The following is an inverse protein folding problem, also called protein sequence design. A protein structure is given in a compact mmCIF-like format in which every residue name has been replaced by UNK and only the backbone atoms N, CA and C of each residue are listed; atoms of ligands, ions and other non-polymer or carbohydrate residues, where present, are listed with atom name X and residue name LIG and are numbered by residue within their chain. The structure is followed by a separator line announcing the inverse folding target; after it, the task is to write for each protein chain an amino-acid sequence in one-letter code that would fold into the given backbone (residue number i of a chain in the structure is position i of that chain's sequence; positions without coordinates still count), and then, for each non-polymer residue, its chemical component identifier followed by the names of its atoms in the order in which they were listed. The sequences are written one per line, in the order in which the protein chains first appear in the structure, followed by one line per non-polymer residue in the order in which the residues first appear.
data_IF_978656113212
#
_entry.id   IF_978656113212
#
_cell.length_a   1.000
_cell.length_b   1.000
_cell.length_c   1.000
_cell.angle_alpha   90.00
_cell.angle_beta   90.00
_cell.angle_gamma   90.00
#
_symmetry.space_group_name_H-M   'P 1'
#
loop_
_entity.id
_entity.type
_entity.pdbx_description
1 polymer ?
#
# COMPACT_ATOMS: atom_id res chain seq x y z
N UNK A 1 -13.83 -9.33 -16.89
CA UNK A 1 -12.72 -9.88 -15.85
C UNK A 1 -13.13 -11.19 -15.14
N UNK A 2 -12.15 -12.06 -14.66
CA UNK A 2 -12.46 -13.53 -14.19
C UNK A 2 -13.00 -13.26 -12.51
N UNK A 3 -13.64 -14.71 -11.91
CA UNK A 3 -13.60 -14.56 -10.36
C UNK A 3 -12.70 -14.24 -9.21
N UNK A 4 -12.72 -14.15 -8.34
CA UNK A 4 -13.69 -13.30 -7.79
C UNK A 4 -13.98 -11.62 -8.11
N UNK A 5 -13.38 -10.74 -9.02
CA UNK A 5 -13.25 -9.77 -9.30
C UNK A 5 -14.40 -9.61 -10.37
N UNK A 6 -15.14 -10.44 -11.02
CA UNK A 6 -16.54 -10.13 -11.74
C UNK A 6 -17.44 -9.90 -10.71
N UNK A 7 -17.63 -10.28 -9.61
CA UNK A 7 -18.86 -9.88 -9.16
C UNK A 7 -18.64 -8.54 -8.58
N UNK A 8 -19.48 -7.72 -9.21
CA UNK A 8 -19.58 -6.12 -9.10
C UNK A 8 -20.73 -5.53 -9.21
N UNK A 9 -22.09 -6.43 -9.47
CA UNK A 9 -22.87 -5.71 -9.25
C UNK A 9 -23.92 -5.96 -7.89
N UNK A 10 -23.96 -4.49 -7.26
CA UNK A 10 -24.58 -5.24 -5.50
C UNK A 10 -26.00 -5.34 -5.51
N UNK A 11 -26.97 -4.92 -6.09
CA UNK A 11 -28.31 -5.42 -6.38
C UNK A 11 -28.18 -6.95 -6.67
N UNK A 12 -27.08 -7.47 -6.75
CA UNK A 12 -27.58 -8.85 -7.45
C UNK A 12 -26.85 -9.84 -5.81
N UNK A 13 -28.20 -10.52 -5.33
CA UNK A 13 -27.96 -10.81 -3.70
C UNK A 13 -26.18 -11.91 -3.68
N UNK A 14 -26.27 -12.58 -4.62
CA UNK A 14 -25.23 -13.60 -4.43
C UNK A 14 -23.52 -12.77 -4.76
N UNK A 15 -23.43 -11.50 -5.34
CA UNK A 15 -22.36 -10.73 -5.20
C UNK A 15 -22.25 -9.63 -4.14
N UNK A 16 -23.42 -9.83 -3.44
CA UNK A 16 -23.62 -8.88 -2.30
C UNK A 16 -23.15 -9.78 -1.26
N UNK A 17 -23.48 -11.06 -1.15
CA UNK A 17 -22.85 -11.93 -0.26
C UNK A 17 -21.73 -12.40 -0.48
N UNK A 18 -21.05 -12.40 -1.58
CA UNK A 18 -19.88 -12.57 -1.45
C UNK A 18 -18.84 -11.65 -1.14
N UNK A 19 -18.94 -10.72 -0.55
CA UNK A 19 -18.34 -9.58 0.04
C UNK A 19 -17.17 -9.08 -0.76
N UNK A 20 -17.09 -9.41 -2.07
CA UNK A 20 -15.78 -8.95 -2.63
C UNK A 20 -15.37 -7.77 -2.70
N UNK A 21 -16.29 -6.69 -2.67
CA UNK A 21 -16.04 -5.08 -2.91
C UNK A 21 -17.13 -4.47 -1.45
N UNK A 22 -16.00 -3.32 -0.47
CA UNK A 22 -16.82 -2.34 0.07
C UNK A 22 -17.52 -1.20 -0.27
N UNK A 23 -18.87 -2.11 -0.66
CA UNK A 23 -19.80 -1.01 -1.47
C UNK A 23 -20.35 0.22 -0.48
N UNK A 24 -19.44 1.27 -0.52
CA UNK A 24 -19.29 2.32 0.43
C UNK A 24 -18.92 3.57 -0.57
N UNK A 25 -19.13 4.96 0.04
CA UNK A 25 -18.80 5.85 -0.65
C UNK A 25 -17.92 6.28 -0.85
N UNK A 26 -17.19 7.32 -1.39
CA UNK A 26 -15.82 7.92 -1.79
C UNK A 26 -15.71 8.20 -0.94
N UNK A 27 -13.78 8.52 -0.46
CA UNK A 27 -13.09 8.64 0.87
C UNK A 27 -13.31 10.47 1.24
N UNK A 28 -13.99 11.00 1.94
CA UNK A 28 -13.96 12.32 1.73
C UNK A 28 -12.76 13.00 3.01
N UNK A 29 -12.52 12.11 3.99
CA UNK A 29 -11.67 12.48 5.13
C UNK A 29 -10.81 11.37 5.14
N UNK A 30 -9.16 11.71 4.67
CA UNK A 30 -8.28 10.45 4.10
C UNK A 30 -7.47 10.73 5.99
N UNK A 31 -8.16 11.38 6.66
CA UNK A 31 -7.38 11.45 8.49
C UNK A 31 -8.18 10.57 9.43
N UNK A 32 -9.37 9.90 8.31
CA UNK A 32 -10.20 8.92 9.13
C UNK A 32 -10.03 7.54 9.09
N UNK A 33 -9.54 6.78 9.63
CA UNK A 33 -8.49 5.66 9.78
C UNK A 33 -9.69 4.27 8.90
N UNK A 34 -11.07 4.62 9.17
CA UNK A 34 -12.14 4.08 8.71
C UNK A 34 -13.09 4.18 7.22
N UNK A 35 -12.65 5.39 6.96
CA UNK A 35 -12.98 5.85 5.37
C UNK A 35 -11.32 5.33 4.50
N UNK A 36 -10.43 5.46 4.98
CA UNK A 36 -9.04 4.75 4.16
C UNK A 36 -8.96 3.92 4.05
N UNK A 37 -9.54 2.81 4.67
CA UNK A 37 -9.59 1.66 4.63
C UNK A 37 -10.53 0.67 3.78
N UNK A 38 -11.90 1.36 3.82
CA UNK A 38 -13.16 0.72 3.65
C UNK A 38 -13.80 1.43 2.06
N UNK A 39 -13.55 2.96 2.51
CA UNK A 39 -14.36 3.80 1.13
C UNK A 39 -13.64 3.93 0.12
N UNK A 40 -14.42 3.88 -0.97
CA UNK A 40 -14.03 3.92 -2.39
C UNK A 40 -12.89 5.52 -2.97
N UNK A 41 -11.29 5.26 -2.93
CA UNK A 41 -11.12 6.42 -4.10
C UNK A 41 -11.59 7.05 -5.32
N UNK A 42 -12.52 8.29 -5.01
CA UNK A 42 -12.94 8.42 -6.51
C UNK A 42 -13.80 7.63 -6.51
N UNK A 43 -14.22 7.53 -7.92
CA UNK A 43 -15.26 6.45 -8.32
C UNK A 43 -14.98 4.81 -8.56
N UNK A 44 -13.55 4.41 -8.20
CA UNK A 44 -12.71 3.19 -8.19
C UNK A 44 -13.93 2.66 -7.34
N UNK A 45 -13.52 1.07 -7.38
CA UNK A 45 -14.39 0.10 -6.18
C UNK A 45 -13.62 -0.35 -5.73
N UNK A 46 -13.76 -0.26 -4.32
CA UNK A 46 -12.99 -0.93 -3.51
C UNK A 46 -12.85 -2.32 -3.13
N UNK A 47 -12.08 -2.62 -3.38
CA UNK A 47 -12.04 -4.24 -2.75
C UNK A 47 -11.35 -5.10 -1.29
N UNK A 48 -12.91 -5.39 -1.05
CA UNK A 48 -12.79 -5.86 0.45
C UNK A 48 -11.43 -7.11 0.94
N UNK A 49 -10.21 -5.88 1.32
CA UNK A 49 -8.83 -7.11 1.47
C UNK A 49 -9.09 -7.59 2.38
N UNK A 50 -10.04 -7.57 3.27
CA UNK A 50 -9.81 -8.68 4.55
C UNK A 50 -10.75 -10.07 4.24
N UNK A 51 -11.38 -10.05 3.17
CA UNK A 51 -11.89 -11.27 2.78
C UNK A 51 -10.81 -11.88 2.08
N UNK A 52 -10.88 -13.53 2.63
CA UNK A 52 -9.75 -14.32 2.41
C UNK A 52 -9.70 -14.64 0.87
N UNK A 53 -11.02 -14.75 -0.30
CA UNK A 53 -11.22 -14.94 -1.09
C UNK A 53 -10.30 -14.38 -2.16
N UNK A 54 -10.70 -12.70 -1.92
CA UNK A 54 -9.86 -11.65 -2.78
C UNK A 54 -8.47 -11.99 -2.25
N UNK A 55 -7.74 -12.14 -1.27
CA UNK A 55 -6.16 -12.28 -0.96
C UNK A 55 -6.09 -13.78 -1.59
N UNK A 56 -6.30 -14.97 -2.18
CA UNK A 56 -5.69 -16.13 -2.67
C UNK A 56 -5.90 -15.67 -3.73
N UNK A 57 -7.08 -14.67 -4.52
CA UNK A 57 -7.02 -14.21 -5.62
C UNK A 57 -6.28 -13.59 -6.37
N UNK A 58 -6.09 -12.79 -5.61
CA UNK A 58 -4.65 -11.18 -5.45
C UNK A 58 -3.02 -12.02 -5.29
N UNK A 59 -3.38 -12.91 -4.88
CA UNK A 59 -1.56 -13.87 -4.70
C UNK A 59 -1.68 -14.51 -5.81
N UNK A 60 -2.66 -15.30 -6.44
CA UNK A 60 -2.83 -15.94 -7.83
C UNK A 60 -2.51 -14.97 -8.87
N UNK A 61 -3.08 -13.76 -8.92
CA UNK A 61 -2.81 -12.78 -9.91
C UNK A 61 -1.24 -12.11 -9.92
N UNK A 62 -0.71 -11.91 -9.02
CA UNK A 62 0.70 -11.43 -8.90
C UNK A 62 1.47 -12.70 -8.94
N UNK A 63 1.44 -14.06 -8.68
CA UNK A 63 2.25 -14.96 -8.70
C UNK A 63 2.43 -14.88 -10.06
N UNK A 64 1.41 -15.13 -10.71
CA UNK A 64 1.21 -15.20 -12.68
C UNK A 64 2.28 -14.28 -13.02
N UNK A 65 2.59 -12.99 -12.75
CA UNK A 65 3.42 -11.83 -13.52
C UNK A 65 4.99 -12.44 -12.77
N UNK A 66 4.69 -13.08 -11.45
CA UNK A 66 6.61 -13.31 -11.67
C UNK A 66 6.67 -14.54 -12.13
N UNK A 67 6.03 -15.93 -12.64
CA UNK A 67 6.29 -17.05 -12.92
C UNK A 67 6.31 -16.59 -14.95
N UNK A 68 5.16 -15.98 -15.30
CA UNK A 68 5.29 -15.80 -16.88
C UNK A 68 6.18 -14.25 -17.20
N UNK A 69 6.20 -13.39 -16.44
CA UNK A 69 6.45 -12.48 -17.00
C UNK A 69 7.92 -12.35 -16.52
N UNK A 70 8.72 -12.82 -15.31
CA UNK A 70 9.89 -13.13 -14.63
C UNK A 70 10.14 -11.70 -13.84
N UNK A 71 8.99 -10.84 -13.57
CA UNK A 71 9.32 -9.49 -12.86
C UNK A 71 9.94 -9.22 -11.63
N UNK A 72 10.88 -8.68 -11.32
CA UNK A 72 11.49 -8.71 -10.03
C UNK A 72 11.24 -7.94 -8.70
N UNK A 73 10.11 -7.04 -9.21
CA UNK A 73 10.03 -6.16 -7.90
C UNK A 73 8.45 -5.61 -8.05
N UNK A 74 7.77 -5.27 -7.51
CA UNK A 74 6.39 -4.63 -7.73
C UNK A 74 6.15 -3.38 -6.76
N UNK A 75 5.74 -2.01 -7.49
CA UNK A 75 5.49 -1.15 -6.98
C UNK A 75 4.07 -1.19 -6.89
N UNK A 76 3.55 -0.83 -5.40
CA UNK A 76 2.54 -0.93 -4.89
C UNK A 76 1.94 0.37 -4.72
N UNK A 77 0.84 0.55 -5.78
CA UNK A 77 0.48 2.28 -5.27
C UNK A 77 -0.53 1.82 -4.20
N UNK A 78 -1.07 3.24 -4.10
CA UNK A 78 -2.19 3.22 -2.62
C UNK A 78 -2.12 2.73 -1.70
N UNK A 79 -0.41 2.00 -1.01
CA UNK A 79 -0.44 0.78 0.21
C UNK A 79 -1.40 1.26 1.43
N UNK A 80 -1.27 2.68 1.44
CA UNK A 80 -2.09 3.02 2.87
C UNK A 80 -3.32 3.10 3.05
N UNK A 81 -4.27 2.73 1.79
CA UNK A 81 -5.40 2.45 1.56
C UNK A 81 -5.79 0.74 2.01
N UNK A 82 -5.04 0.49 2.09
CA UNK A 82 -5.14 -1.20 2.36
C UNK A 82 -4.79 -1.55 4.01
N UNK A 83 -5.23 -2.43 4.78
CA UNK A 83 -4.90 -2.60 5.90
C UNK A 83 -3.23 -3.37 6.11
N UNK A 84 -2.60 -2.88 7.27
CA UNK A 84 -1.26 -3.67 7.26
C UNK A 84 -1.29 -5.28 7.07
N UNK A 85 -2.25 -6.03 7.92
CA UNK A 85 -2.65 -7.41 7.86
C UNK A 85 -2.33 -7.50 6.59
N UNK A 86 -3.54 -7.31 6.02
CA UNK A 86 -3.28 -7.38 4.13
C UNK A 86 -2.05 -7.64 3.48
N UNK A 87 -1.27 -6.84 4.03
CA UNK A 87 0.40 -6.83 3.10
C UNK A 87 0.86 -8.29 3.94
N UNK A 88 0.65 -7.84 5.34
CA UNK A 88 1.47 -9.15 5.92
C UNK A 88 1.17 -10.12 5.48
N UNK A 89 0.05 -10.84 5.65
CA UNK A 89 -0.35 -11.98 4.67
C UNK A 89 -0.09 -12.45 2.86
N UNK A 90 -0.52 -11.16 2.47
CA UNK A 90 0.05 -11.21 1.06
C UNK A 90 1.29 -11.70 0.60
N UNK A 91 2.25 -10.98 1.18
CA UNK A 91 4.02 -10.57 1.25
C UNK A 91 4.56 -11.66 2.02
N UNK A 92 3.87 -12.29 3.05
CA UNK A 92 4.80 -12.78 4.28
C UNK A 92 3.88 -14.59 4.49
N UNK A 93 3.15 -14.55 4.18
CA UNK A 93 2.67 -16.24 4.21
C UNK A 93 3.72 -17.08 3.47
N UNK A 94 3.38 -18.15 4.09
CA UNK A 94 4.07 -19.34 3.76
C UNK A 94 3.64 -19.31 2.20
N UNK A 95 2.87 -19.32 1.47
CA UNK A 95 2.23 -18.99 0.26
C UNK A 95 2.16 -17.67 -0.47
N UNK A 96 2.46 -16.77 0.35
CA UNK A 96 3.00 -15.06 -0.13
C UNK A 96 4.11 -14.68 -1.47
N UNK A 97 3.84 -13.79 -1.70
CA UNK A 97 4.77 -13.31 -2.63
C UNK A 97 6.09 -13.58 -2.67
N UNK A 98 6.56 -12.92 -1.43
CA UNK A 98 7.96 -13.51 -1.43
C UNK A 98 8.33 -14.84 -1.07
N UNK A 99 7.64 -15.93 -0.55
CA UNK A 99 7.80 -17.52 -0.68
C UNK A 99 7.83 -17.98 -2.18
N UNK A 100 6.96 -17.17 -3.49
CA UNK A 100 6.94 -17.47 -4.26
C UNK A 100 8.12 -17.00 -4.86
N UNK A 101 8.22 -16.01 -4.62
CA UNK A 101 9.11 -15.33 -5.30
C UNK A 101 10.62 -16.37 -5.42
N UNK A 102 10.85 -16.81 -3.60
CA UNK A 102 11.91 -17.18 -3.53
C UNK A 102 12.16 -18.80 -4.26
N UNK A 103 11.40 -19.53 -4.69
CA UNK A 103 11.21 -20.50 -4.90
C UNK A 103 11.04 -20.41 -6.69
N UNK A 104 10.95 -19.13 -7.19
CA UNK A 104 11.56 -19.04 -8.43
C UNK A 104 12.66 -18.43 -8.96
N UNK A 105 13.37 -18.97 -7.56
CA UNK A 105 15.15 -18.27 -7.94
C UNK A 105 15.41 -16.81 -7.31
N UNK A 106 14.06 -16.20 -7.04
CA UNK A 106 14.57 -14.42 -6.67
C UNK A 106 14.76 -14.17 -5.35
N UNK A 107 16.11 -14.52 -4.64
CA UNK A 107 16.43 -14.36 -3.17
C UNK A 107 16.09 -13.39 -2.90
N UNK A 108 15.54 -11.88 -3.79
CA UNK A 108 15.76 -10.20 -3.48
C UNK A 108 14.49 -9.67 -4.27
N UNK A 109 13.18 -10.36 -4.25
CA UNK A 109 12.36 -10.07 -4.29
C UNK A 109 11.77 -8.67 -3.64
N UNK A 110 11.65 -7.51 -4.51
CA UNK A 110 11.63 -5.71 -3.60
C UNK A 110 10.45 -6.01 -4.08
N UNK A 111 9.93 -5.47 -2.74
CA UNK A 111 8.55 -4.27 -3.20
C UNK A 111 8.54 -3.01 -2.52
N UNK A 112 8.41 -2.11 -2.94
CA UNK A 112 7.99 -0.31 -2.49
C UNK A 112 6.51 0.03 -2.41
N UNK A 113 5.97 0.61 -1.39
CA UNK A 113 4.99 1.68 -1.34
C UNK A 113 4.66 2.77 -1.60
N UNK A 114 3.68 3.12 -2.21
CA UNK A 114 3.41 4.65 -2.77
C UNK A 114 2.27 5.05 -1.33
N UNK A 115 2.33 5.90 -0.90
CA UNK A 115 2.23 6.41 0.50
C UNK A 115 1.95 8.50 0.40
N UNK A 116 0.92 8.80 -0.63
CA UNK A 116 1.36 10.18 -0.47
C UNK A 116 0.86 10.64 0.92
N UNK A 117 1.76 11.15 1.19
CA UNK A 117 1.36 12.00 2.65
C UNK A 117 2.57 13.22 3.13
N UNK A 118 2.12 14.16 3.60
CA UNK A 118 2.75 15.37 3.34
C UNK A 118 3.01 16.11 4.93
N UNK A 119 3.89 16.07 5.65
CA UNK A 119 4.50 16.42 6.83
C UNK A 119 3.97 17.90 6.64
N UNK A 120 4.25 18.81 7.99
CA UNK A 120 4.31 20.40 7.99
C UNK A 120 5.82 20.34 8.18
N UNK A 121 6.45 21.62 7.78
CA UNK A 121 7.27 21.74 8.36
C UNK A 121 7.98 21.88 9.69
N UNK A 122 9.34 20.95 10.15
CA UNK A 122 9.29 20.53 11.40
C UNK A 122 8.55 19.55 11.92
N UNK A 123 7.66 19.01 11.74
CA UNK A 123 6.75 17.52 11.87
C UNK A 123 7.14 16.76 11.43
N UNK A 124 7.33 15.39 11.53
CA UNK A 124 7.41 13.96 11.24
C UNK A 124 6.10 12.92 11.38
N UNK A 125 5.11 13.61 11.25
CA UNK A 125 3.55 12.73 11.03
C UNK A 125 3.47 11.57 9.55
N UNK A 126 3.82 12.48 8.75
CA UNK A 126 3.92 11.99 7.53
C UNK A 126 4.82 10.83 7.36
N UNK A 127 6.11 10.86 8.06
CA UNK A 127 7.14 10.06 7.80
C UNK A 127 6.82 8.82 9.10
N UNK A 128 6.02 8.74 9.84
CA UNK A 128 5.59 7.96 10.90
C UNK A 128 4.29 7.32 9.93
N UNK A 129 3.68 7.57 9.69
CA UNK A 129 2.73 7.54 8.65
C UNK A 129 3.17 6.29 7.02
N UNK A 130 4.19 6.57 7.19
CA UNK A 130 5.44 6.28 5.67
C UNK A 130 5.77 5.08 5.99
N UNK A 131 6.42 5.17 7.31
CA UNK A 131 7.25 3.98 8.15
C UNK A 131 6.87 2.88 8.57
N UNK A 132 5.40 3.19 8.71
CA UNK A 132 4.31 1.85 9.45
C UNK A 132 3.86 1.01 8.47
N UNK A 133 4.77 1.29 7.25
CA UNK A 133 3.96 0.62 6.09
C UNK A 133 5.19 0.03 5.97
N UNK A 134 6.76 0.09 6.07
CA UNK A 134 7.64 -0.98 6.33
C UNK A 134 7.96 -1.49 7.65
N UNK A 135 7.46 -1.06 8.43
CA UNK A 135 7.04 -2.04 9.40
C UNK A 135 8.81 -2.34 10.43
N UNK A 136 9.05 -3.33 11.50
CA UNK A 136 10.45 -3.56 11.71
C UNK A 136 11.22 -4.09 11.20
N UNK A 137 12.21 -4.44 11.74
CA UNK A 137 13.26 -5.16 11.60
C UNK A 137 12.70 -6.70 11.70
N UNK A 138 12.19 -6.75 12.82
CA UNK A 138 11.39 -8.16 13.37
C UNK A 138 10.02 -8.43 12.97
N UNK A 139 9.56 -7.32 11.80
CA UNK A 139 8.06 -7.51 11.55
C UNK A 139 8.26 -6.18 10.35
N UNK A 140 9.05 -6.65 9.09
CA UNK A 140 8.71 -5.91 8.14
C UNK A 140 7.75 -6.38 7.15
N UNK A 141 6.80 -5.15 6.70
CA UNK A 141 5.68 -5.43 5.66
C UNK A 141 6.01 -5.04 4.25
N UNK A 142 6.46 -3.93 4.14
CA UNK A 142 6.95 -3.70 2.33
C UNK A 142 8.41 -3.37 3.03
N UNK A 143 9.39 -3.74 1.90
CA UNK A 143 10.91 -3.35 1.72
C UNK A 143 11.35 -1.81 1.50
N UNK A 144 10.28 -1.09 1.35
CA UNK A 144 10.88 0.51 1.34
C UNK A 144 9.13 1.40 0.83
N UNK A 145 9.66 2.50 0.55
CA UNK A 145 8.33 3.04 0.76
C UNK A 145 8.69 4.51 -0.25
N UNK A 146 7.99 4.88 -1.36
CA UNK A 146 8.23 6.27 -1.91
C UNK A 146 8.38 7.50 -0.69
N UNK A 147 9.74 7.95 -1.10
CA UNK A 147 9.79 9.54 0.10
C UNK A 147 9.11 10.76 -0.19
N UNK A 148 7.50 10.85 0.05
CA UNK A 148 6.84 11.36 -0.40
C UNK A 148 6.97 13.34 0.28
N UNK A 149 7.25 13.01 1.62
CA UNK A 149 7.71 13.62 2.87
C UNK A 149 8.91 14.66 2.43
N UNK A 150 10.00 14.04 1.71
CA UNK A 150 11.09 14.81 1.46
C UNK A 150 11.17 15.31 -0.08
N UNK A 151 10.18 14.44 -0.95
CA UNK A 151 10.35 15.43 -1.87
C UNK A 151 9.02 16.61 -2.26
N UNK A 152 7.92 16.71 -1.20
CA UNK A 152 7.78 17.72 -0.75
C UNK A 152 8.17 19.03 0.00
N UNK A 153 9.19 18.44 0.60
CA UNK A 153 10.18 19.08 1.23
C UNK A 153 10.77 20.12 0.54
N UNK A 154 11.65 19.17 -0.54
CA UNK A 154 12.92 19.85 -1.55
C UNK A 154 11.82 20.74 -2.34
N UNK A 155 10.45 20.53 -2.80
CA UNK A 155 9.58 21.46 -3.56
C UNK A 155 9.79 22.69 -2.55
N UNK A 156 9.24 23.01 -1.45
CA UNK A 156 8.83 23.83 -0.47
C UNK A 156 10.46 24.67 -0.59
N UNK A 157 11.69 24.01 -0.36
CA UNK A 157 12.47 24.41 0.08
C UNK A 157 13.25 25.39 -1.55
N UNK A 158 13.11 24.52 -2.26
CA UNK A 158 13.91 24.74 -3.32
C UNK A 158 13.42 26.16 -4.49
N UNK A 159 12.07 25.81 -4.53
CA UNK A 159 10.87 26.29 -5.32
C UNK A 159 9.96 27.62 -4.41
N UNK A 160 9.94 27.09 -3.40
CA UNK A 160 8.84 28.51 -2.44
C UNK A 160 9.61 28.89 -1.46
N UNK A 161 10.81 28.57 -1.50
CA UNK A 161 11.62 29.41 -0.43
C UNK A 161 11.92 29.23 0.89
N UNK A 162 11.15 28.14 1.31
CA UNK A 162 11.54 27.35 2.86
C UNK A 162 12.86 27.44 3.31
N UNK A 163 13.18 27.82 4.77
CA UNK A 163 14.50 27.57 4.97
C UNK A 163 14.81 26.55 5.15
N UNK A 164 16.18 26.27 4.55
CA UNK A 164 16.89 24.51 4.70
C UNK A 164 17.32 23.76 5.39
N UNK A 165 16.89 24.66 7.02
CA UNK A 165 16.83 24.32 7.94
C UNK A 165 15.65 22.79 8.12
N UNK A 166 14.64 23.35 7.23
CA UNK A 166 13.50 22.29 7.10
C UNK A 166 14.03 20.57 6.33
N UNK A 167 14.87 20.97 5.26
CA UNK A 167 15.13 19.93 4.52
C UNK A 167 15.94 19.11 5.77
N UNK A 168 16.79 19.67 6.53
CA UNK A 168 17.81 19.13 7.61
C UNK A 168 17.09 18.60 8.58
N UNK A 169 16.02 18.93 9.01
CA UNK A 169 14.69 18.07 9.66
C UNK A 169 14.42 17.32 9.13
N UNK A 170 13.86 17.44 7.91
CA UNK A 170 13.34 16.63 7.08
C UNK A 170 14.11 14.97 7.13
N UNK A 171 15.45 15.41 7.00
CA UNK A 171 16.44 14.31 6.39
C UNK A 171 16.52 13.47 7.47
N UNK A 172 17.04 14.32 8.85
CA UNK A 172 17.06 13.67 10.15
C UNK A 172 15.51 12.92 10.55
N UNK A 173 14.16 13.23 10.23
CA UNK A 173 13.53 12.89 11.25
C UNK A 173 13.07 11.41 10.07
N UNK A 174 13.58 11.28 8.98
CA UNK A 174 13.47 9.68 7.74
C UNK A 174 14.66 9.18 8.26
N UNK A 175 15.42 9.22 9.29
CA UNK A 175 16.67 8.33 9.32
C UNK A 175 16.21 8.04 11.21
N UNK A 176 15.57 8.22 11.68
CA UNK A 176 15.05 8.12 13.08
C UNK A 176 13.46 7.40 13.17
N UNK A 177 12.83 7.29 11.98
CA UNK A 177 11.44 6.45 11.75
C UNK A 177 11.46 4.98 11.02
#
# INVERSE_FOLDING_TARGET
SQFPFNMVDRLNPEHAAANIYHWTPSVIDYNDPHQEKNYSLGHLADLNTENPVVIEALKDSYKFWIEEAGVDAFRIDTVMLVPHQFWRRFLHDDDGIYAFAKSKGKESFLTFGEAVRVSQPFERSGEERVASYIGTKEDTIVNSMLGYPLYFELIRVFAQGLPPAALEYRLEAMMEV
#
